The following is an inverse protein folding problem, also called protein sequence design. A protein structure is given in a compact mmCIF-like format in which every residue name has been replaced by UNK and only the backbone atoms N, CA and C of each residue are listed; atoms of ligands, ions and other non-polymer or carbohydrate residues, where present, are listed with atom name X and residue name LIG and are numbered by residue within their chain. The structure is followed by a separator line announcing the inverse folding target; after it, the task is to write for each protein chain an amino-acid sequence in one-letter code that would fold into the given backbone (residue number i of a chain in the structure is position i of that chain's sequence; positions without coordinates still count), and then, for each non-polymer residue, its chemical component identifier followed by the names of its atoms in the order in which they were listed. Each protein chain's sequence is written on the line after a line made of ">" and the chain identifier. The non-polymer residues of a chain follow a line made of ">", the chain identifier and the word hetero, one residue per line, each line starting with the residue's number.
data_IF_013294295308
#
_entry.id   IF_013294295308
#
_cell.length_a   1.000
_cell.length_b   1.000
_cell.length_c   1.000
_cell.angle_alpha   90.00
_cell.angle_beta   90.00
_cell.angle_gamma   90.00
#
_symmetry.space_group_name_H-M   'P 1'
#
loop_
_entity.id
_entity.type
_entity.pdbx_description
1 polymer ?
#
# COMPACT_ATOMS: atom_id res chain seq x y z
N UNK A 1 11.67 -65.47 -48.49
CA UNK A 1 11.24 -63.75 -48.30
C UNK A 1 10.16 -63.90 -47.18
N UNK A 2 10.36 -64.11 -46.01
CA UNK A 2 9.81 -64.56 -44.34
C UNK A 2 9.18 -63.45 -44.42
N UNK A 3 7.41 -63.36 -45.11
CA UNK A 3 6.71 -62.37 -44.27
C UNK A 3 6.78 -62.25 -42.47
N UNK A 4 7.44 -61.15 -42.61
CA UNK A 4 7.48 -60.15 -41.27
C UNK A 4 6.07 -60.50 -40.69
N UNK A 5 5.63 -61.27 -39.08
CA UNK A 5 4.26 -60.83 -39.06
C UNK A 5 4.51 -59.25 -38.34
N UNK A 6 3.79 -58.54 -38.76
CA UNK A 6 3.45 -57.33 -38.29
C UNK A 6 2.91 -56.98 -37.95
N UNK A 7 2.96 -57.43 -36.24
CA UNK A 7 2.83 -57.13 -34.99
C UNK A 7 2.06 -56.01 -35.07
N UNK A 8 0.44 -55.61 -34.76
CA UNK A 8 -0.12 -54.58 -34.87
C UNK A 8 0.47 -53.63 -33.94
N UNK A 9 1.06 -54.23 -32.46
CA UNK A 9 1.88 -53.33 -31.60
C UNK A 9 2.93 -52.48 -32.63
N UNK A 10 3.49 -53.13 -33.49
CA UNK A 10 4.61 -52.59 -34.05
C UNK A 10 4.62 -51.25 -35.18
N UNK A 11 3.00 -52.01 -35.83
CA UNK A 11 2.41 -50.57 -36.47
C UNK A 11 1.92 -49.79 -35.70
N UNK A 12 1.69 -50.12 -34.72
CA UNK A 12 1.06 -48.42 -34.06
C UNK A 12 2.45 -47.62 -33.54
N UNK A 13 3.23 -48.39 -32.92
CA UNK A 13 4.16 -47.26 -32.68
C UNK A 13 5.16 -47.11 -33.53
N UNK A 14 5.68 -46.98 -34.83
CA UNK A 14 5.95 -46.54 -35.69
C UNK A 14 4.84 -45.46 -36.51
N UNK A 15 3.59 -45.64 -36.36
CA UNK A 15 2.49 -44.80 -36.82
C UNK A 15 2.63 -43.44 -35.86
N UNK A 16 2.59 -44.22 -34.04
CA UNK A 16 2.80 -42.80 -32.95
C UNK A 16 3.94 -42.25 -32.96
N UNK A 17 5.21 -42.76 -33.65
CA UNK A 17 6.45 -42.24 -33.77
C UNK A 17 6.69 -41.79 -35.12
N UNK A 18 5.78 -41.66 -35.95
CA UNK A 18 6.11 -40.74 -37.08
C UNK A 18 4.92 -39.03 -37.20
N UNK A 19 3.78 -39.95 -36.42
CA UNK A 19 2.12 -39.37 -36.53
C UNK A 19 1.88 -39.09 -35.31
N UNK A 20 2.33 -39.26 -34.30
CA UNK A 20 1.93 -39.16 -32.76
C UNK A 20 2.25 -38.01 -32.24
N UNK A 21 1.48 -37.66 -31.21
CA UNK A 21 0.86 -36.82 -30.36
C UNK A 21 2.18 -35.76 -30.02
N UNK A 22 3.43 -36.31 -30.26
CA UNK A 22 4.83 -35.97 -28.82
C UNK A 22 4.99 -34.65 -29.33
N UNK A 23 5.11 -34.53 -30.91
CA UNK A 23 5.99 -33.59 -31.69
C UNK A 23 4.24 -32.44 -31.29
N UNK A 24 3.37 -32.97 -31.60
CA UNK A 24 2.37 -31.44 -31.18
C UNK A 24 2.16 -31.16 -29.50
N UNK A 25 2.48 -32.38 -28.76
CA UNK A 25 2.32 -31.81 -27.28
C UNK A 25 3.27 -30.85 -27.17
N UNK A 26 4.44 -30.83 -27.27
CA UNK A 26 5.67 -30.17 -27.18
C UNK A 26 4.90 -28.47 -27.97
N UNK A 27 4.42 -28.66 -28.38
CA UNK A 27 4.16 -27.25 -29.18
C UNK A 27 2.69 -26.61 -28.65
N UNK A 28 1.43 -27.73 -28.25
CA UNK A 28 0.43 -26.73 -27.29
C UNK A 28 1.23 -26.76 -25.93
N UNK A 29 1.96 -27.33 -25.71
CA UNK A 29 2.64 -27.00 -24.65
C UNK A 29 3.72 -25.64 -24.17
N UNK A 30 3.96 -24.90 -25.34
CA UNK A 30 5.03 -23.48 -25.43
C UNK A 30 3.69 -22.86 -25.58
N UNK A 31 2.35 -23.03 -26.52
CA UNK A 31 1.49 -22.26 -26.65
C UNK A 31 0.84 -21.68 -25.21
N UNK A 32 0.86 -22.98 -24.28
CA UNK A 32 -0.11 -22.86 -23.35
C UNK A 32 0.91 -22.11 -22.69
N UNK A 33 2.07 -22.31 -22.00
CA UNK A 33 3.15 -21.60 -21.09
C UNK A 33 3.06 -19.52 -21.52
N UNK A 34 3.12 -19.66 -23.04
CA UNK A 34 2.99 -18.25 -23.20
C UNK A 34 1.65 -17.44 -23.91
N UNK A 35 0.68 -18.50 -23.29
CA UNK A 35 -0.60 -17.93 -23.10
C UNK A 35 -0.78 -16.48 -22.30
N UNK A 36 -1.37 -15.46 -23.01
CA UNK A 36 -1.45 -13.88 -21.97
C UNK A 36 -3.06 -13.14 -22.81
N UNK A 37 -3.65 -12.88 -21.47
CA UNK A 37 -5.05 -12.46 -21.96
C UNK A 37 -4.44 -10.77 -23.06
N UNK A 38 -5.23 -11.09 -24.12
CA UNK A 38 -4.90 -10.13 -25.31
C UNK A 38 -5.92 -8.93 -24.57
N UNK A 39 -5.40 -7.52 -25.35
CA UNK A 39 -6.03 -6.26 -24.98
C UNK A 39 -7.66 -7.11 -25.37
N UNK A 40 -8.78 -6.53 -24.76
CA UNK A 40 -10.11 -6.38 -24.60
C UNK A 40 -10.52 -8.00 -25.26
N UNK A 41 -9.90 -8.87 -24.89
CA UNK A 41 -10.46 -10.02 -24.83
C UNK A 41 -11.48 -10.53 -23.67
N UNK A 42 -12.47 -11.12 -24.02
CA UNK A 42 -12.93 -11.64 -22.90
C UNK A 42 -12.23 -12.55 -21.85
N UNK A 43 -12.76 -12.74 -21.09
CA UNK A 43 -12.22 -13.58 -19.75
C UNK A 43 -12.70 -15.00 -20.14
N UNK A 44 -13.56 -15.43 -20.45
CA UNK A 44 -14.48 -16.62 -20.96
C UNK A 44 -14.00 -16.81 -21.94
N UNK A 45 -13.54 -16.40 -23.12
CA UNK A 45 -12.48 -16.59 -24.42
C UNK A 45 -11.32 -17.18 -23.74
N UNK A 46 -10.95 -16.37 -22.88
CA UNK A 46 -9.41 -16.41 -21.91
C UNK A 46 -9.52 -18.03 -21.85
N UNK A 47 -9.93 -18.48 -20.95
CA UNK A 47 -10.55 -19.69 -20.14
C UNK A 47 -11.19 -20.81 -21.22
N UNK A 48 -11.21 -20.58 -22.18
CA UNK A 48 -12.08 -21.63 -23.20
C UNK A 48 -10.53 -21.84 -24.05
N UNK A 49 -9.95 -21.01 -24.35
CA UNK A 49 -8.61 -21.36 -24.99
C UNK A 49 -7.82 -21.77 -24.14
N UNK A 50 -7.23 -21.60 -23.05
CA UNK A 50 -6.23 -22.11 -21.95
C UNK A 50 -7.18 -23.68 -21.59
N UNK A 51 -8.16 -23.86 -21.43
CA UNK A 51 -8.81 -25.30 -21.26
C UNK A 51 -8.72 -26.09 -22.86
N UNK A 52 -8.80 -25.56 -24.22
CA UNK A 52 -8.72 -26.25 -25.13
C UNK A 52 -7.22 -26.66 -25.37
N UNK A 53 -5.88 -25.74 -25.10
CA UNK A 53 -5.23 -26.02 -24.77
C UNK A 53 -4.17 -26.79 -23.88
N UNK A 54 -4.77 -27.15 -23.06
CA UNK A 54 -4.64 -27.91 -21.78
C UNK A 54 -4.97 -29.02 -22.35
N UNK A 55 -5.87 -29.10 -22.84
CA UNK A 55 -6.18 -30.49 -23.52
C UNK A 55 -6.02 -31.25 -24.29
N UNK A 56 -5.18 -30.70 -25.19
CA UNK A 56 -4.31 -30.62 -26.84
C UNK A 56 -3.06 -30.99 -25.96
N UNK A 57 -2.28 -30.23 -24.68
CA UNK A 57 -1.25 -30.62 -24.44
C UNK A 57 -1.00 -31.86 -23.46
N UNK A 58 -2.26 -32.14 -22.92
CA UNK A 58 -1.80 -33.43 -21.52
C UNK A 58 -3.06 -33.97 -21.77
N UNK A 59 -3.26 -34.62 -23.07
CA UNK A 59 -3.80 -35.43 -23.84
C UNK A 59 -3.91 -36.50 -22.96
N UNK A 60 -3.13 -36.98 -22.62
CA UNK A 60 -2.25 -38.36 -21.30
C UNK A 60 -3.19 -38.64 -20.16
N UNK A 61 -3.22 -36.71 -19.54
CA UNK A 61 -4.05 -36.49 -18.01
C UNK A 61 -5.39 -37.01 -18.01
N UNK A 62 -6.03 -37.43 -16.67
CA UNK A 62 -7.08 -37.23 -16.62
C UNK A 62 -7.83 -35.64 -16.17
N UNK A 63 -8.89 -35.40 -16.15
CA UNK A 63 -9.54 -34.05 -16.58
C UNK A 63 -9.11 -33.65 -15.45
N UNK A 64 -9.47 -34.31 -14.13
CA UNK A 64 -9.05 -33.06 -13.00
C UNK A 64 -8.18 -32.54 -13.13
N UNK A 65 -6.31 -33.29 -13.36
CA UNK A 65 -5.20 -32.87 -13.62
C UNK A 65 -5.10 -31.94 -14.37
N UNK A 66 -5.93 -32.08 -15.58
CA UNK A 66 -5.62 -31.11 -16.95
C UNK A 66 -6.42 -29.68 -16.00
N UNK A 67 -7.42 -29.99 -15.37
CA UNK A 67 -8.60 -28.73 -14.90
C UNK A 67 -7.29 -27.94 -13.56
N UNK A 68 -6.45 -28.42 -12.92
CA UNK A 68 -5.65 -28.06 -12.49
C UNK A 68 -4.65 -27.08 -12.67
N UNK A 69 -4.01 -28.12 -13.84
CA UNK A 69 -3.40 -27.33 -14.46
C UNK A 69 -3.79 -26.13 -15.39
N UNK A 70 -4.75 -26.29 -16.22
CA UNK A 70 -5.70 -25.24 -16.82
C UNK A 70 -5.97 -24.02 -15.62
N UNK A 71 -6.23 -24.38 -14.13
CA UNK A 71 -6.31 -23.11 -13.21
C UNK A 71 -4.75 -22.33 -13.18
N UNK A 72 -3.90 -23.45 -12.84
CA UNK A 72 -2.66 -22.62 -12.41
C UNK A 72 -1.94 -22.10 -13.56
N UNK A 73 -2.49 -22.27 -14.85
CA UNK A 73 -1.60 -21.29 -15.83
C UNK A 73 -2.90 -19.96 -15.91
N UNK A 74 -4.14 -19.84 -15.59
CA UNK A 74 -5.31 -18.65 -15.35
C UNK A 74 -4.66 -17.90 -14.42
N UNK A 75 -4.01 -18.78 -13.19
CA UNK A 75 -3.29 -17.75 -11.94
C UNK A 75 -1.89 -17.02 -12.41
N UNK A 76 -1.51 -17.65 -13.16
CA UNK A 76 -0.15 -16.97 -13.58
C UNK A 76 -0.70 -15.65 -14.46
N UNK A 77 -1.53 -15.48 -15.30
CA UNK A 77 -2.21 -14.54 -16.67
C UNK A 77 -2.78 -13.48 -15.84
N UNK A 78 -3.65 -13.45 -14.69
CA UNK A 78 -4.40 -13.09 -13.93
C UNK A 78 -3.94 -11.81 -13.10
N UNK A 79 -4.58 -11.02 -12.75
CA UNK A 79 -4.33 -9.90 -11.68
C UNK A 79 -4.30 -10.68 -10.56
N UNK A 80 -3.36 -10.21 -9.30
CA UNK A 80 -3.63 -11.02 -8.46
C UNK A 80 -4.80 -10.83 -7.31
N UNK A 81 -5.50 -9.75 -7.38
CA UNK A 81 -6.64 -9.63 -6.71
C UNK A 81 -7.63 -10.66 -6.90
N UNK A 82 -7.97 -10.93 -8.79
CA UNK A 82 -8.79 -12.26 -8.79
C UNK A 82 -8.43 -13.47 -9.03
N UNK A 83 -6.96 -13.44 -8.51
CA UNK A 83 -6.52 -14.70 -8.04
C UNK A 83 -6.43 -15.28 -6.52
N UNK A 84 -6.81 -13.93 -6.20
CA UNK A 84 -7.16 -14.53 -4.18
C UNK A 84 -8.72 -14.35 -4.62
N UNK A 85 -9.72 -13.78 -5.24
CA UNK A 85 -11.10 -14.19 -5.26
C UNK A 85 -11.43 -15.54 -5.59
N UNK A 86 -10.39 -15.81 -6.49
CA UNK A 86 -10.29 -17.75 -7.13
C UNK A 86 -10.51 -18.70 -5.83
N UNK A 87 -9.34 -18.06 -5.15
CA UNK A 87 -8.75 -18.58 -3.92
C UNK A 87 -9.95 -19.31 -3.13
N UNK A 88 -10.55 -17.81 -2.33
CA UNK A 88 -11.50 -17.48 -1.53
C UNK A 88 -12.59 -18.23 -1.83
N UNK A 89 -13.27 -18.26 -3.27
CA UNK A 89 -14.26 -19.18 -3.32
C UNK A 89 -13.60 -21.00 -4.11
N UNK A 90 -12.67 -21.09 -3.73
CA UNK A 90 -11.95 -22.64 -3.81
C UNK A 90 -12.31 -22.74 -5.03
N UNK A 91 -12.17 -22.43 -6.02
CA UNK A 91 -12.98 -23.06 -7.80
C UNK A 91 -11.76 -24.25 -8.06
N UNK A 92 -12.40 -25.51 -8.45
CA UNK A 92 -11.95 -26.58 -8.53
C UNK A 92 -11.73 -27.32 -9.95
N UNK A 93 -11.96 -25.86 -11.07
CA UNK A 93 -12.76 -26.03 -11.94
C UNK A 93 -12.10 -24.32 -12.93
N UNK A 94 -11.68 -24.66 -14.44
CA UNK A 94 -11.52 -23.14 -15.30
C UNK A 94 -12.45 -22.40 -15.15
N UNK A 95 -13.37 -23.81 -16.00
CA UNK A 95 -15.10 -23.11 -16.28
C UNK A 95 -15.76 -22.18 -14.21
N UNK A 96 -15.44 -22.68 -13.31
CA UNK A 96 -15.97 -21.78 -11.72
C UNK A 96 -14.91 -20.83 -11.83
N UNK A 97 -13.99 -20.79 -12.55
CA UNK A 97 -12.52 -19.67 -11.53
C UNK A 97 -13.26 -18.65 -12.97
N UNK A 98 -14.02 -18.72 -14.32
CA UNK A 98 -14.11 -17.83 -15.08
C UNK A 98 -15.62 -17.36 -15.10
N UNK A 99 -16.68 -17.75 -14.25
CA UNK A 99 -17.48 -17.39 -13.72
C UNK A 99 -17.59 -16.64 -12.83
N UNK A 100 -16.53 -16.72 -11.84
CA UNK A 100 -16.36 -15.82 -10.27
C UNK A 100 -15.35 -14.43 -10.86
N UNK A 101 -14.17 -14.83 -11.51
CA UNK A 101 -14.08 -13.60 -12.37
C UNK A 101 -14.79 -12.64 -13.24
N UNK A 102 -15.36 -13.41 -14.29
CA UNK A 102 -16.58 -12.82 -15.07
C UNK A 102 -17.35 -11.71 -13.95
N UNK A 103 -17.92 -12.21 -13.16
CA UNK A 103 -18.78 -11.89 -11.75
C UNK A 103 -17.96 -10.53 -11.50
N UNK A 104 -17.02 -10.93 -10.74
CA UNK A 104 -16.43 -9.45 -10.22
C UNK A 104 -15.78 -8.62 -11.00
N UNK A 105 -15.53 -8.71 -12.78
CA UNK A 105 -14.91 -7.81 -14.11
C UNK A 105 -16.54 -6.63 -13.80
N UNK A 106 -17.45 -7.64 -14.24
CA UNK A 106 -18.83 -7.21 -13.92
C UNK A 106 -19.13 -6.03 -12.58
N UNK A 107 -18.83 -6.45 -11.46
CA UNK A 107 -19.06 -5.58 -10.53
C UNK A 107 -17.92 -4.64 -10.25
N UNK A 108 -16.81 -4.83 -10.56
CA UNK A 108 -15.76 -3.30 -10.53
C UNK A 108 -15.64 -2.94 -11.45
N UNK A 109 -16.29 -3.23 -12.54
CA UNK A 109 -16.75 -2.04 -14.27
C UNK A 109 -17.62 -1.07 -13.65
N UNK A 110 -18.33 -1.72 -13.40
CA UNK A 110 -19.67 -0.63 -12.34
C UNK A 110 -19.42 0.17 -11.67
N UNK A 111 -18.26 -0.04 -10.74
CA UNK A 111 -17.27 0.89 -9.86
C UNK A 111 -16.56 1.81 -10.34
N UNK A 112 -16.24 1.48 -11.34
CA UNK A 112 -15.19 2.31 -12.44
C UNK A 112 -16.32 3.55 -12.82
N UNK A 113 -17.16 3.22 -13.23
CA UNK A 113 -18.63 4.45 -13.17
C UNK A 113 -19.13 4.75 -12.51
N UNK A 114 -19.22 4.30 -11.22
CA UNK A 114 -19.29 5.26 -10.33
C UNK A 114 -18.47 6.09 -9.30
N UNK A 115 -17.17 5.22 -9.43
CA UNK A 115 -15.91 6.26 -9.20
C UNK A 115 -15.79 8.07 -9.80
N UNK A 116 -16.25 7.63 -10.85
CA UNK A 116 -16.43 8.94 -12.20
C UNK A 116 -17.58 9.75 -11.33
N UNK A 117 -18.67 9.57 -10.72
CA UNK A 117 -19.95 10.19 -10.17
C UNK A 117 -20.06 10.50 -9.12
N UNK A 118 -19.05 9.94 -7.82
CA UNK A 118 -18.94 10.97 -6.48
C UNK A 118 -17.59 11.37 -6.64
N UNK A 119 -17.99 12.72 -6.24
CA UNK A 119 -16.78 14.17 -5.62
C UNK A 119 -15.86 13.30 -5.13
N UNK A 120 -14.83 13.65 -5.82
CA UNK A 120 -13.73 13.11 -4.71
C UNK A 120 -13.88 13.91 -3.21
N UNK A 121 -13.71 13.53 -2.09
CA UNK A 121 -12.58 14.53 -0.90
C UNK A 121 -11.55 13.87 -0.96
N UNK A 122 -10.71 15.41 -1.18
CA UNK A 122 -9.47 15.36 -1.78
C UNK A 122 -8.44 14.69 -0.38
N UNK A 123 -8.03 13.90 -0.41
CA UNK A 123 -7.08 13.58 0.45
C UNK A 123 -5.74 14.00 0.52
N UNK A 124 -5.66 14.33 -0.94
CA UNK A 124 -4.24 15.88 -0.85
C UNK A 124 -4.31 16.69 -0.09
N UNK A 125 -5.17 16.98 0.33
CA UNK A 125 -5.67 18.20 1.33
C UNK A 125 -4.88 18.10 2.78
N UNK A 126 -4.91 16.36 3.55
CA UNK A 126 -4.08 16.41 4.47
C UNK A 126 -2.67 16.33 3.86
N UNK A 127 -1.84 15.99 3.33
CA UNK A 127 -0.65 15.93 2.95
C UNK A 127 -0.18 17.20 2.35
N UNK A 128 -0.89 17.86 1.73
CA UNK A 128 -0.61 19.49 1.18
C UNK A 128 -0.09 20.22 2.58
N UNK A 129 -1.14 20.04 3.88
CA UNK A 129 -0.94 20.59 5.16
C UNK A 129 -0.15 20.21 6.01
N UNK A 130 0.46 18.80 5.71
CA UNK A 130 1.58 17.76 6.34
C UNK A 130 2.42 18.30 5.56
N UNK A 131 3.07 18.18 4.24
CA UNK A 131 4.09 19.08 3.97
C UNK A 131 4.24 20.35 4.45
N UNK A 132 3.61 21.34 4.21
CA UNK A 132 3.21 22.99 4.74
C UNK A 132 3.72 22.56 6.07
N UNK A 133 3.22 22.33 7.27
CA UNK A 133 4.00 21.50 8.57
C UNK A 133 5.46 21.68 8.52
N UNK A 134 5.64 20.46 8.04
CA UNK A 134 7.01 20.33 7.85
C UNK A 134 8.04 21.10 7.03
N UNK A 135 7.81 21.67 5.72
CA UNK A 135 8.33 22.54 5.29
C UNK A 135 8.76 24.09 6.62
N UNK A 136 7.60 23.86 7.37
CA UNK A 136 7.79 25.30 8.48
C UNK A 136 8.55 24.84 9.31
N UNK A 137 8.75 23.45 10.01
CA UNK A 137 9.57 23.39 10.86
C UNK A 137 11.19 23.17 10.66
N UNK A 138 11.48 22.76 8.94
CA UNK A 138 12.55 22.84 8.69
C UNK A 138 12.93 24.18 8.67
N UNK A 139 12.47 25.19 7.96
CA UNK A 139 12.53 26.58 8.31
C UNK A 139 12.91 27.06 9.46
N UNK A 140 12.47 26.71 10.74
CA UNK A 140 12.41 26.87 12.08
C UNK A 140 13.49 26.43 12.91
N UNK A 141 14.08 25.28 12.29
CA UNK A 141 15.39 24.66 12.44
C UNK A 141 16.55 25.55 11.99
N UNK A 142 16.35 25.69 10.93
CA UNK A 142 17.83 26.61 10.64
C UNK A 142 17.90 27.99 11.13
N UNK A 143 16.77 28.52 11.24
CA UNK A 143 16.90 29.51 12.18
C UNK A 143 17.47 29.50 13.60
N UNK A 144 17.21 28.45 14.43
CA UNK A 144 17.46 28.16 15.40
C UNK A 144 19.66 27.74 15.56
N UNK A 145 19.38 26.87 13.85
CA UNK A 145 20.91 26.26 13.86
C UNK A 145 21.80 27.71 13.40
N UNK A 146 21.63 28.72 12.82
CA UNK A 146 22.27 30.44 12.60
C UNK A 146 22.19 31.31 13.46
N UNK A 147 21.18 30.73 14.63
CA UNK A 147 21.33 31.25 16.25
C UNK A 147 22.17 30.51 17.22
N UNK A 148 22.05 28.84 17.19
CA UNK A 148 23.15 28.91 17.88
C UNK A 148 24.55 28.97 17.75
N UNK A 149 24.97 29.08 16.08
CA UNK A 149 26.03 29.49 15.64
C UNK A 149 26.67 30.99 15.75
N UNK A 150 25.74 31.73 15.89
CA UNK A 150 26.07 33.36 16.22
C UNK A 150 26.12 33.55 17.94
N UNK A 151 25.47 32.48 18.53
CA UNK A 151 25.87 32.57 19.71
C UNK A 151 27.38 32.10 20.26
N UNK A 152 27.62 31.37 19.92
CA UNK A 152 29.01 30.54 20.17
C UNK A 152 30.18 31.52 19.94
N UNK A 153 30.14 32.54 18.75
CA UNK A 153 31.11 34.13 18.85
C UNK A 153 30.57 35.29 19.25
N UNK A 154 29.77 35.21 19.98
CA UNK A 154 29.37 36.75 20.73
C UNK A 154 30.33 36.30 22.54
N UNK A 155 31.13 35.69 23.00
CA UNK A 155 32.15 36.18 24.07
C UNK A 155 32.30 37.99 24.31
N UNK A 156 30.99 37.92 25.32
CA UNK A 156 31.45 39.72 25.99
C UNK A 156 32.15 40.30 25.82
N UNK A 157 31.52 41.83 25.71
CA UNK A 157 33.13 42.42 25.78
C UNK A 157 32.70 43.12 26.99
N UNK A 158 34.46 43.03 27.63
CA UNK A 158 34.46 43.30 29.20
C UNK A 158 34.47 45.05 29.06
N UNK A 159 33.88 45.72 29.56
CA UNK A 159 33.85 46.93 29.62
C UNK A 159 33.62 47.24 30.57
N UNK A 160 34.89 47.47 31.40
CA UNK A 160 35.31 48.24 32.85
C UNK A 160 34.12 48.97 33.30
N UNK A 161 33.35 48.57 34.45
CA UNK A 161 32.40 49.78 35.31
C UNK A 161 32.93 50.42 35.88
N UNK A 162 33.27 51.70 35.66
CA UNK A 162 33.32 52.68 37.13
C UNK A 162 32.33 52.45 37.60
N UNK A 163 32.41 52.51 39.46
CA UNK A 163 31.79 52.35 40.65
C UNK A 163 30.36 51.97 40.00
N UNK A 164 29.74 51.14 40.27
CA UNK A 164 28.44 50.21 40.14
C UNK A 164 26.93 50.98 41.82
N UNK A 165 26.77 52.84 41.69
CA UNK A 165 26.28 53.17 41.91
C UNK A 165 24.51 52.57 41.82
N UNK A 166 23.67 52.86 42.41
CA UNK A 166 22.14 52.59 42.35
C UNK A 166 22.12 54.03 41.28
N UNK A 167 21.26 54.11 40.42
CA UNK A 167 20.63 54.31 39.89
C UNK A 167 19.47 55.58 40.33
N UNK A 168 18.66 55.50 41.56
CA UNK A 168 17.52 55.97 41.81
C UNK A 168 18.38 56.88 43.03
N UNK A 169 19.31 56.60 43.73
CA UNK A 169 19.98 57.13 44.88
C UNK A 169 21.14 57.30 44.86
N UNK A 170 21.87 56.67 43.79
CA UNK A 170 23.42 57.43 43.49
C UNK A 170 24.29 56.63 44.69
N UNK A 171 23.78 55.54 45.68
CA UNK A 171 24.32 55.12 46.69
C UNK A 171 25.23 53.51 46.02
N UNK A 172 26.15 53.58 46.49
CA UNK A 172 27.09 52.76 46.68
C UNK A 172 26.64 51.23 46.75
N UNK A 173 26.10 51.14 47.99
CA UNK A 173 25.96 49.97 48.86
C UNK A 173 24.66 49.03 48.39
N UNK A 174 23.87 49.58 46.75
CA UNK A 174 22.94 48.49 46.98
C UNK A 174 22.56 49.21 44.90
N UNK A 175 21.95 48.00 44.31
CA UNK A 175 21.87 48.87 43.25
C UNK A 175 20.56 48.86 42.70
N UNK A 176 20.00 49.33 41.95
CA UNK A 176 18.48 50.14 41.43
C UNK A 176 17.70 48.88 41.49
N UNK A 177 17.70 47.54 41.78
CA UNK A 177 16.70 46.84 41.82
C UNK A 177 16.28 46.33 43.01
N UNK A 178 17.22 46.67 44.06
CA UNK A 178 17.32 46.21 45.86
C UNK A 178 17.27 47.84 46.28
N UNK A 179 17.21 48.85 45.63
CA UNK A 179 16.81 50.11 46.44
C UNK A 179 15.63 50.38 47.16
N UNK A 180 15.86 50.26 48.42
CA UNK A 180 14.92 50.56 49.23
C UNK A 180 13.48 51.85 49.24
N UNK A 181 14.17 52.93 48.29
CA UNK A 181 12.98 53.55 47.69
C UNK A 181 12.46 53.24 46.46
N UNK A 182 12.67 52.00 46.35
CA UNK A 182 11.69 51.49 44.62
C UNK A 182 9.94 51.37 44.83
N UNK A 183 8.77 52.54 44.85
CA UNK A 183 7.85 52.17 44.51
C UNK A 183 7.03 50.76 44.34
N UNK A 184 6.67 49.57 45.20
CA UNK A 184 6.32 48.71 44.69
C UNK A 184 4.53 48.81 44.39
N UNK A 185 4.69 49.26 43.00
CA UNK A 185 3.21 49.24 42.15
C UNK A 185 2.87 47.75 42.48
N UNK A 186 1.95 47.32 43.39
CA UNK A 186 1.57 45.91 43.20
C UNK A 186 -0.23 46.31 42.13
N UNK A 187 0.03 45.54 41.18
CA UNK A 187 -0.95 45.71 39.90
C UNK A 187 -1.33 43.80 40.33
N UNK A 188 -2.97 44.09 40.72
CA UNK A 188 -4.06 43.16 40.19
C UNK A 188 -4.39 41.97 40.13
N UNK A 189 -5.26 41.46 41.34
CA UNK A 189 -5.83 40.39 40.95
C UNK A 189 -6.93 40.43 39.53
N UNK A 190 -6.84 38.98 38.82
CA UNK A 190 -8.04 38.81 37.82
C UNK A 190 -8.26 37.13 38.40
N UNK A 191 -9.67 37.63 38.48
CA UNK A 191 -10.35 36.21 38.97
C UNK A 191 -10.54 35.91 37.58
N UNK A 192 -10.55 34.71 37.12
CA UNK A 192 -11.07 33.76 35.77
C UNK A 192 -12.50 33.38 36.22
N UNK A 193 -13.18 33.81 35.46
CA UNK A 193 -14.49 32.97 35.68
C UNK A 193 -14.32 31.84 34.38
N UNK A 194 -14.14 30.17 34.65
CA UNK A 194 -14.71 29.37 33.49
C UNK A 194 -15.59 28.87 33.76
N UNK A 195 -16.60 28.74 32.22
CA UNK A 195 -17.34 27.67 32.56
C UNK A 195 -17.50 26.60 32.76
N UNK A 196 -18.16 25.73 33.44
CA UNK A 196 -18.46 24.46 33.81
C UNK A 196 -18.84 23.71 32.21
N UNK A 197 -18.26 22.81 31.78
CA UNK A 197 -19.35 21.80 30.84
C UNK A 197 -18.65 20.13 30.87
N UNK A 198 -19.30 19.41 31.20
CA UNK A 198 -19.23 18.08 30.77
C UNK A 198 -18.64 16.79 31.80
N UNK A 199 -19.64 16.35 32.06
CA UNK A 199 -19.41 14.92 32.48
C UNK A 199 -20.99 14.00 32.72
N UNK A 200 -20.80 13.70 31.19
CA UNK A 200 -21.57 12.21 31.47
C UNK A 200 -20.20 11.19 30.80
N UNK A 201 -20.54 10.16 31.66
CA UNK A 201 -19.36 8.91 31.09
C UNK A 201 -19.72 7.51 32.33
N UNK A 202 -20.46 7.04 32.13
CA UNK A 202 -20.65 5.33 33.12
C UNK A 202 -19.80 4.55 32.70
N UNK A 203 -19.43 3.62 33.16
CA UNK A 203 -18.52 2.32 33.08
C UNK A 203 -18.11 1.54 34.43
N UNK A 204 -19.29 0.46 34.51
CA UNK A 204 -19.00 -0.43 35.96
C UNK A 204 -18.13 -1.75 35.32
N UNK A 205 -17.43 -1.88 36.51
CA UNK A 205 -16.56 -2.99 36.98
C UNK A 205 -16.38 -3.67 37.88
N UNK A 206 -17.44 -4.85 37.67
CA UNK A 206 -17.47 -5.53 38.77
C UNK A 206 -16.48 -6.76 38.57
N UNK A 207 -15.82 -7.35 39.55
CA UNK A 207 -14.82 -8.31 39.60
C UNK A 207 -15.07 -9.37 41.13
N UNK A 208 -15.96 -9.83 41.02
CA UNK A 208 -15.70 -11.37 41.56
C UNK A 208 -16.52 -12.18 41.27
#
# INVERSE_FOLDING_TARGET
>A
MSLDEYDYCTLVKRMKQRFGSSVHESKYLGMLENRQRRPGESIISLCDDIRQLTKKAYSQLNTQSQDIVALNQLYKIISPEMKCRCIDNNCSSIHEAAAVIDKYESILGYDQQRSSRVRAVDTNGIDRKLSGLIKGLDSRLERLESVSLARSTQQSPKTKSESRKCFKCRSEAHLFRDCPQRERKSFGEVSRNVPAHLSQGNGSRSTQ
#
